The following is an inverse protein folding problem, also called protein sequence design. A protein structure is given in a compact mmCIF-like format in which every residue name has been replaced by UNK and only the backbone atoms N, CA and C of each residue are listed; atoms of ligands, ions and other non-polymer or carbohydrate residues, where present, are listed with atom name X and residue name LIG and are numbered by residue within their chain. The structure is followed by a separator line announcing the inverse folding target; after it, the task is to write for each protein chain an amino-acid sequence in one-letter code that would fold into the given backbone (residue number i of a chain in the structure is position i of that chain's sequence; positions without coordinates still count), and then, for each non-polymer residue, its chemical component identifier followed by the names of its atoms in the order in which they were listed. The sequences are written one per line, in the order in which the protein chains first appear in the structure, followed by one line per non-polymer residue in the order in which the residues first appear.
data_IF_471125165538
#
_entry.id   IF_471125165538
#
_cell.length_a   1.000
_cell.length_b   1.000
_cell.length_c   1.000
_cell.angle_alpha   90.00
_cell.angle_beta   90.00
_cell.angle_gamma   90.00
#
_symmetry.space_group_name_H-M   'P 1'
#
loop_
_entity.id
_entity.type
_entity.pdbx_description
1 polymer ?
#
# COMPACT_ATOMS: atom_id res chain seq x y z
N UNK A 1 -5.82 -17.16 -4.55
CA UNK A 1 -5.17 -17.07 -6.07
C UNK A 1 -5.55 -16.73 -6.85
N UNK A 2 -5.11 -16.01 -7.57
CA UNK A 2 -6.21 -15.18 -9.25
C UNK A 2 -5.11 -15.84 -10.48
N UNK A 3 -6.33 -16.37 -11.19
CA UNK A 3 -6.29 -16.94 -12.94
C UNK A 3 -6.14 -15.98 -13.76
N UNK A 4 -6.58 -16.14 -14.86
CA UNK A 4 -7.16 -15.46 -16.06
C UNK A 4 -7.87 -16.35 -16.77
N UNK A 5 -8.97 -15.69 -17.25
CA UNK A 5 -10.04 -16.82 -17.91
C UNK A 5 -10.22 -15.66 -18.74
N UNK A 6 -10.28 -16.09 -20.40
CA UNK A 6 -11.42 -15.35 -21.79
C UNK A 6 -12.13 -16.31 -22.47
N UNK A 7 -12.63 -16.06 -23.19
CA UNK A 7 -13.20 -16.91 -24.42
C UNK A 7 -12.32 -15.64 -25.83
N UNK A 8 -11.14 -16.55 -25.95
CA UNK A 8 -9.98 -15.86 -26.90
C UNK A 8 -11.10 -15.16 -28.50
N UNK A 9 -12.05 -15.79 -28.96
CA UNK A 9 -12.71 -15.30 -30.11
C UNK A 9 -13.74 -15.08 -29.90
N UNK A 10 -14.10 -13.99 -28.47
CA UNK A 10 -15.07 -12.78 -27.67
C UNK A 10 -14.07 -11.88 -27.47
N UNK A 11 -12.82 -11.68 -27.36
CA UNK A 11 -11.92 -10.69 -27.17
C UNK A 11 -10.49 -10.66 -28.72
N UNK A 12 -10.90 -11.25 -29.36
CA UNK A 12 -9.70 -11.00 -30.64
C UNK A 12 -10.83 -10.74 -32.29
N UNK A 13 -11.04 -9.87 -32.75
CA UNK A 13 -11.00 -10.05 -33.89
C UNK A 13 -10.68 -11.38 -34.81
N UNK A 14 -11.51 -11.55 -35.96
CA UNK A 14 -11.15 -12.87 -37.04
C UNK A 14 -9.42 -12.43 -37.40
N UNK A 15 -8.48 -11.37 -38.04
CA UNK A 15 -8.01 -10.56 -38.21
C UNK A 15 -6.92 -11.23 -36.70
N UNK A 16 -6.86 -10.33 -35.81
CA UNK A 16 -6.41 -10.94 -34.34
C UNK A 16 -5.92 -12.24 -33.83
N UNK A 17 -7.40 -12.95 -34.17
CA UNK A 17 -6.68 -14.12 -34.10
C UNK A 17 -6.04 -15.04 -35.30
N UNK A 18 -6.05 -14.51 -36.72
CA UNK A 18 -5.07 -14.76 -37.42
C UNK A 18 -3.78 -14.48 -37.46
N UNK A 19 -3.56 -13.16 -36.78
CA UNK A 19 -2.11 -12.29 -36.62
C UNK A 19 -1.36 -13.56 -36.40
N UNK A 20 0.07 -13.56 -37.37
CA UNK A 20 1.07 -14.30 -36.71
C UNK A 20 1.62 -13.94 -35.72
N UNK A 21 2.06 -14.41 -34.91
CA UNK A 21 3.02 -14.54 -33.83
C UNK A 21 4.30 -14.98 -33.47
N UNK A 22 5.63 -14.47 -34.00
CA UNK A 22 6.47 -14.71 -33.60
C UNK A 22 7.69 -14.62 -32.66
N UNK A 23 6.78 -14.55 -31.52
CA UNK A 23 7.82 -14.37 -30.23
C UNK A 23 8.09 -15.73 -29.68
N UNK A 24 9.54 -15.54 -29.35
CA UNK A 24 10.34 -16.91 -28.72
C UNK A 24 9.22 -17.07 -27.47
N UNK A 25 8.41 -16.96 -26.99
CA UNK A 25 7.55 -17.26 -26.02
C UNK A 25 6.09 -17.60 -26.94
N UNK A 26 5.95 -17.82 -27.78
CA UNK A 26 4.56 -18.31 -28.73
C UNK A 26 4.14 -19.36 -28.84
N UNK A 27 2.92 -19.78 -28.21
CA UNK A 27 2.72 -21.01 -28.11
C UNK A 27 1.48 -21.62 -29.05
N UNK A 28 1.51 -20.82 -29.92
CA UNK A 28 0.83 -21.38 -31.91
C UNK A 28 1.40 -20.37 -32.72
N UNK A 29 0.73 -20.57 -33.53
CA UNK A 29 1.57 -20.06 -35.17
C UNK A 29 1.50 -18.70 -35.23
N UNK A 30 -0.24 -18.40 -34.79
CA UNK A 30 -1.46 -17.12 -34.53
C UNK A 30 -1.42 -17.34 -32.92
N UNK A 31 -1.87 -15.53 -32.86
CA UNK A 31 -1.96 -14.99 -31.69
C UNK A 31 -3.24 -15.32 -30.87
N UNK A 32 -4.29 -15.90 -31.96
CA UNK A 32 -5.54 -16.92 -31.31
C UNK A 32 -4.94 -18.09 -31.07
N UNK A 33 -4.00 -19.09 -31.46
CA UNK A 33 -3.77 -20.51 -31.43
C UNK A 33 -2.59 -20.32 -30.08
N UNK A 34 -2.48 -19.18 -29.85
CA UNK A 34 -1.21 -18.76 -28.67
C UNK A 34 -2.20 -18.48 -27.36
N UNK A 35 -3.22 -17.68 -27.33
CA UNK A 35 -4.30 -17.54 -26.48
C UNK A 35 -4.72 -18.79 -25.68
N UNK A 36 -5.23 -19.23 -26.82
CA UNK A 36 -6.21 -20.81 -26.70
C UNK A 36 -5.11 -21.64 -26.01
N UNK A 37 -4.19 -21.90 -26.47
CA UNK A 37 -3.03 -22.48 -25.69
C UNK A 37 -2.86 -22.71 -24.36
N UNK A 38 -3.24 -21.16 -23.78
CA UNK A 38 -2.69 -21.20 -22.21
C UNK A 38 -4.11 -21.19 -21.74
N UNK A 39 -5.14 -21.00 -22.30
CA UNK A 39 -6.44 -21.04 -21.69
C UNK A 39 -6.64 -22.53 -20.64
N UNK A 40 -7.32 -22.50 -19.80
CA UNK A 40 -8.05 -23.45 -18.59
C UNK A 40 -9.25 -24.00 -19.26
N UNK A 41 -9.27 -25.29 -19.26
CA UNK A 41 -10.80 -25.94 -19.44
C UNK A 41 -11.45 -25.77 -17.85
N UNK A 42 -13.10 -25.84 -18.50
CA UNK A 42 -13.81 -25.20 -16.94
C UNK A 42 -13.15 -26.62 -16.10
N UNK A 43 -13.09 -27.63 -16.21
CA UNK A 43 -13.06 -28.89 -15.38
C UNK A 43 -11.51 -28.81 -14.44
N UNK A 44 -10.31 -27.60 -15.17
CA UNK A 44 -9.33 -27.19 -14.24
C UNK A 44 -10.02 -26.15 -14.02
N UNK A 45 -10.65 -25.45 -13.97
CA UNK A 45 -11.16 -24.11 -12.86
C UNK A 45 -11.80 -24.91 -11.66
N UNK A 46 -12.23 -25.85 -12.33
CA UNK A 46 -13.16 -26.43 -10.99
C UNK A 46 -12.08 -27.43 -9.66
N UNK A 47 -11.28 -28.00 -10.17
CA UNK A 47 -10.37 -28.86 -9.63
C UNK A 47 -9.45 -27.69 -9.02
N UNK A 48 -9.20 -26.48 -9.73
CA UNK A 48 -8.06 -25.28 -8.73
C UNK A 48 -8.87 -25.24 -7.73
N UNK A 49 -10.18 -24.40 -8.36
CA UNK A 49 -10.89 -23.42 -6.73
C UNK A 49 -10.92 -24.47 -5.77
N UNK A 50 -11.62 -25.82 -5.94
CA UNK A 50 -11.99 -26.65 -4.99
C UNK A 50 -10.06 -27.05 -4.37
N UNK A 51 -9.04 -26.93 -4.92
CA UNK A 51 -7.77 -26.59 -4.47
C UNK A 51 -7.46 -25.71 -3.23
N UNK A 52 -7.72 -24.58 -3.55
CA UNK A 52 -7.62 -23.25 -3.39
C UNK A 52 -8.05 -23.35 -2.04
N UNK A 53 -9.55 -23.94 -2.26
CA UNK A 53 -10.41 -23.72 -0.79
C UNK A 53 -10.31 -25.08 0.18
N UNK A 54 -9.61 -25.67 0.23
CA UNK A 54 -8.68 -27.04 0.90
C UNK A 54 -7.61 -26.02 1.18
N UNK A 55 -7.32 -25.44 0.69
CA UNK A 55 -5.89 -24.47 1.32
C UNK A 55 -6.26 -23.04 2.16
N UNK A 56 -7.64 -23.10 2.02
CA UNK A 56 -8.21 -21.54 2.64
C UNK A 56 -7.68 -20.65 1.69
N UNK A 57 -7.38 -20.53 1.13
CA UNK A 57 -7.46 -19.32 -0.10
C UNK A 57 -8.42 -18.79 -1.11
N UNK A 58 -8.69 -17.83 -1.26
CA UNK A 58 -9.56 -16.80 -2.10
C UNK A 58 -9.43 -17.49 -3.72
N UNK A 59 -10.21 -17.49 -4.29
CA UNK A 59 -10.03 -18.17 -5.84
C UNK A 59 -11.39 -16.77 -6.43
N UNK A 60 -10.31 -16.58 -7.43
CA UNK A 60 -10.86 -15.65 -8.30
C UNK A 60 -9.76 -15.44 -9.72
N UNK A 61 -10.42 -14.86 -10.67
CA UNK A 61 -9.37 -14.56 -11.92
C UNK A 61 -10.02 -13.15 -12.65
N UNK A 62 -9.29 -12.83 -13.72
CA UNK A 62 -9.55 -11.74 -14.38
C UNK A 62 -9.95 -12.45 -14.96
N UNK A 63 -10.84 -11.27 -15.80
CA UNK A 63 -12.78 -11.31 -16.47
C UNK A 63 -12.07 -10.51 -17.67
N UNK A 64 -12.28 -11.59 -18.72
CA UNK A 64 -11.97 -10.49 -19.93
C UNK A 64 -12.89 -10.58 -21.33
N UNK A 65 -14.32 -10.89 -20.87
CA UNK A 65 -15.58 -11.17 -21.40
C UNK A 65 -16.61 -11.14 -20.86
N UNK A 66 -17.86 -11.06 -21.32
CA UNK A 66 -18.73 -11.45 -20.92
C UNK A 66 -19.46 -12.92 -20.17
N UNK A 67 -18.74 -13.83 -21.44
CA UNK A 67 -19.34 -15.44 -21.12
C UNK A 67 -17.95 -15.78 -20.25
N UNK A 68 -16.68 -15.11 -20.31
CA UNK A 68 -15.63 -15.70 -18.73
C UNK A 68 -16.34 -15.43 -17.46
N UNK A 69 -16.87 -14.37 -17.48
CA UNK A 69 -17.60 -13.61 -16.24
C UNK A 69 -18.62 -14.42 -15.84
N UNK A 70 -19.89 -14.88 -16.94
CA UNK A 70 -21.20 -15.86 -16.34
C UNK A 70 -20.39 -17.56 -15.77
N UNK A 71 -19.22 -17.15 -16.60
CA UNK A 71 -18.95 -18.96 -16.05
C UNK A 71 -18.20 -18.67 -14.81
N UNK A 72 -17.46 -17.82 -14.55
CA UNK A 72 -17.09 -17.11 -12.80
C UNK A 72 -17.81 -17.22 -12.27
N UNK A 73 -18.87 -16.37 -12.39
CA UNK A 73 -20.32 -16.88 -11.59
C UNK A 73 -21.01 -17.57 -11.43
N UNK A 74 -21.48 -18.69 -12.25
CA UNK A 74 -21.17 -19.76 -12.15
C UNK A 74 -20.35 -21.09 -11.50
N UNK A 75 -19.30 -20.50 -11.12
CA UNK A 75 -17.96 -21.18 -10.20
C UNK A 75 -18.16 -20.91 -8.80
N UNK A 76 -19.12 -19.51 -8.58
CA UNK A 76 -19.11 -18.92 -7.40
C UNK A 76 -17.41 -18.56 -6.87
N UNK A 77 -17.00 -17.58 -7.83
CA UNK A 77 -16.02 -17.57 -6.96
C UNK A 77 -16.04 -15.91 -6.35
N UNK A 78 -14.79 -15.73 -5.43
CA UNK A 78 -15.08 -14.50 -4.53
C UNK A 78 -14.76 -12.95 -5.01
N UNK A 79 -14.18 -12.96 -6.26
CA UNK A 79 -14.44 -11.76 -6.84
C UNK A 79 -14.14 -11.92 -8.15
N UNK A 80 -14.17 -10.58 -8.56
CA UNK A 80 -13.85 -9.98 -10.04
C UNK A 80 -12.83 -9.41 -10.08
N UNK A 81 -11.45 -9.86 -10.91
CA UNK A 81 -10.53 -9.30 -11.62
C UNK A 81 -10.94 -8.62 -12.98
N UNK A 82 -10.74 -6.99 -13.02
CA UNK A 82 -10.71 -6.04 -14.12
C UNK A 82 -9.44 -6.32 -14.91
N UNK A 83 -8.34 -6.70 -15.80
CA UNK A 83 -7.25 -6.35 -16.24
C UNK A 83 -7.35 -4.66 -16.93
N UNK A 84 -6.15 -4.33 -16.38
CA UNK A 84 -5.64 -2.87 -17.18
C UNK A 84 -6.27 -2.78 -18.61
N UNK A 85 -6.45 -3.97 -19.28
CA UNK A 85 -6.98 -4.08 -20.71
C UNK A 85 -8.07 -3.77 -21.10
N UNK A 86 -8.91 -3.54 -20.20
CA UNK A 86 -10.46 -3.93 -19.96
C UNK A 86 -11.16 -2.67 -19.67
N UNK A 87 -10.39 -1.65 -19.00
CA UNK A 87 -10.65 -0.56 -18.04
C UNK A 87 -11.66 0.22 -18.52
N UNK A 88 -11.34 0.34 -19.90
CA UNK A 88 -12.17 1.17 -20.59
C UNK A 88 -13.69 0.50 -21.38
N UNK A 89 -13.54 -1.28 -20.88
CA UNK A 89 -15.01 -1.59 -21.79
C UNK A 89 -15.94 -1.43 -20.76
N UNK A 90 -16.38 -0.73 -20.79
CA UNK A 90 -17.64 -0.02 -19.64
C UNK A 90 -19.16 -1.58 -19.77
N UNK A 91 -19.56 -2.02 -20.81
CA UNK A 91 -20.42 -3.09 -20.88
C UNK A 91 -20.11 -4.18 -20.15
N UNK A 92 -18.52 -4.56 -20.42
CA UNK A 92 -18.19 -5.70 -19.55
C UNK A 92 -18.35 -5.56 -18.07
N UNK A 93 -17.85 -3.85 -18.03
CA UNK A 93 -17.91 -3.16 -16.40
C UNK A 93 -19.25 -3.46 -15.90
N UNK A 94 -20.21 -3.06 -16.33
CA UNK A 94 -21.14 -3.02 -16.56
C UNK A 94 -22.30 -4.44 -15.76
N UNK A 95 -21.76 -5.20 -16.64
CA UNK A 95 -22.12 -6.99 -16.76
C UNK A 95 -21.30 -7.24 -15.36
N UNK A 96 -20.04 -7.23 -14.79
CA UNK A 96 -19.62 -7.84 -14.36
C UNK A 96 -20.15 -7.22 -12.46
N UNK A 97 -20.38 -5.71 -12.56
CA UNK A 97 -21.23 -5.20 -11.53
C UNK A 97 -22.62 -5.56 -11.34
N UNK A 98 -23.11 -5.81 -11.99
CA UNK A 98 -24.49 -6.47 -11.85
C UNK A 98 -24.70 -7.23 -10.85
N UNK A 99 -23.71 -8.47 -11.21
CA UNK A 99 -23.85 -9.87 -10.56
C UNK A 99 -23.05 -9.62 -8.58
N UNK A 100 -23.30 -8.26 -7.84
CA UNK A 100 -22.81 -7.74 -6.90
C UNK A 100 -21.78 -9.18 -6.06
N UNK A 101 -20.61 -9.02 -6.81
CA UNK A 101 -19.05 -9.77 -5.72
C UNK A 101 -17.66 -8.19 -6.17
N UNK A 102 -17.12 -8.59 -4.85
CA UNK A 102 -16.07 -7.58 -5.30
C UNK A 102 -15.44 -6.93 -6.42
N UNK A 103 -15.19 -6.22 -6.73
CA UNK A 103 -14.27 -6.07 -7.71
C UNK A 103 -13.55 -5.23 -8.16
N UNK A 104 -12.17 -5.61 -8.83
CA UNK A 104 -10.58 -5.25 -8.37
C UNK A 104 -10.26 -4.70 -9.62
N UNK A 105 -10.37 -3.48 -9.97
CA UNK A 105 -9.41 -2.80 -11.34
C UNK A 105 -8.35 -2.44 -11.35
N UNK A 106 -7.47 -3.00 -12.23
CA UNK A 106 -6.47 -2.11 -12.29
C UNK A 106 -6.66 -1.24 -13.17
N UNK A 107 -5.59 -0.08 -13.09
CA UNK A 107 -5.37 1.07 -13.79
C UNK A 107 -4.24 1.11 -14.98
N UNK A 108 -3.68 0.44 -14.93
CA UNK A 108 -2.68 0.76 -16.10
C UNK A 108 -3.24 1.00 -17.47
N UNK A 109 -2.12 1.79 -18.39
CA UNK A 109 -2.79 1.90 -19.65
C UNK A 109 -4.04 3.30 -19.84
N UNK A 110 -4.45 4.01 -18.94
CA UNK A 110 -5.74 3.91 -18.90
C UNK A 110 -5.18 5.91 -18.32
N UNK A 111 -6.21 7.09 -18.78
CA UNK A 111 -6.05 8.26 -18.31
C UNK A 111 -6.89 8.21 -17.06
N UNK A 112 -6.78 9.58 -16.13
CA UNK A 112 -7.42 9.64 -15.09
C UNK A 112 -9.61 9.69 -15.39
N UNK A 113 -9.77 10.13 -16.25
CA UNK A 113 -10.89 10.60 -16.84
C UNK A 113 -11.65 8.93 -17.22
N UNK A 114 -10.38 7.98 -17.92
CA UNK A 114 -10.92 6.43 -18.44
C UNK A 114 -11.39 6.00 -17.00
N UNK A 115 -10.75 5.71 -15.96
CA UNK A 115 -10.73 5.44 -14.53
C UNK A 115 -12.37 6.22 -14.34
N UNK A 116 -12.39 7.31 -14.00
CA UNK A 116 -13.24 8.08 -13.39
C UNK A 116 -14.70 7.46 -13.93
N UNK A 117 -14.78 7.32 -15.74
CA UNK A 117 -15.47 6.40 -16.30
C UNK A 117 -16.22 4.67 -15.52
N UNK A 118 -15.10 3.98 -16.15
CA UNK A 118 -15.43 3.20 -15.11
C UNK A 118 -15.44 2.62 -13.79
N UNK A 119 -15.16 3.87 -12.99
CA UNK A 119 -15.24 3.65 -11.11
C UNK A 119 -16.81 3.88 -11.37
N UNK A 120 -17.67 4.81 -12.12
CA UNK A 120 -19.24 5.35 -12.44
C UNK A 120 -19.67 4.28 -12.73
N UNK A 121 -19.43 3.90 -14.26
CA UNK A 121 -19.77 2.01 -14.59
C UNK A 121 -20.46 1.29 -13.45
N UNK A 122 -18.50 1.39 -12.72
CA UNK A 122 -19.20 -0.02 -11.57
C UNK A 122 -20.12 0.33 -10.71
N UNK A 123 -19.94 1.59 -9.94
CA UNK A 123 -19.91 1.68 -9.08
C UNK A 123 -21.83 2.05 -8.71
N UNK A 124 -22.19 2.35 -9.71
CA UNK A 124 -23.81 2.60 -10.11
C UNK A 124 -24.47 1.35 -9.63
N UNK A 125 -23.66 0.49 -9.70
CA UNK A 125 -24.14 -0.81 -9.42
C UNK A 125 -24.09 -1.76 -8.03
N UNK A 126 -22.65 -1.53 -8.27
CA UNK A 126 -21.97 -2.12 -6.80
C UNK A 126 -20.65 -1.49 -6.27
N UNK A 127 -21.21 -1.10 -5.25
CA UNK A 127 -20.14 -0.03 -4.51
C UNK A 127 -19.01 -1.05 -3.89
N UNK A 128 -18.71 -2.29 -4.10
CA UNK A 128 -17.76 -3.26 -3.12
C UNK A 128 -16.24 -3.48 -4.50
N UNK A 129 -15.64 -1.92 -4.57
CA UNK A 129 -15.00 -1.88 -5.75
C UNK A 129 -13.31 -1.54 -5.18
N UNK A 130 -12.40 -2.19 -5.53
CA UNK A 130 -10.96 -1.62 -5.16
C UNK A 130 -10.04 -1.65 -6.63
N UNK A 131 -9.91 -0.03 -6.41
CA UNK A 131 -8.82 0.43 -7.56
C UNK A 131 -7.00 -0.21 -7.71
N UNK A 132 -6.72 -0.14 -8.49
CA UNK A 132 -5.09 -1.01 -8.24
C UNK A 132 -4.14 0.24 -9.18
N UNK A 133 -3.42 0.72 -8.89
CA UNK A 133 -1.94 1.40 -9.53
C UNK A 133 -1.30 0.75 -10.23
N UNK A 134 -0.85 0.66 -11.35
CA UNK A 134 -0.41 -0.28 -12.56
C UNK A 134 0.53 0.07 -13.11
N UNK A 135 1.27 -0.38 -13.73
CA UNK A 135 2.22 0.25 -14.81
C UNK A 135 1.90 -1.14 -15.59
N UNK A 136 1.47 -1.14 -16.76
CA UNK A 136 1.87 -2.69 -17.96
C UNK A 136 2.74 -2.51 -18.55
N UNK A 137 3.91 -2.48 -17.86
CA UNK A 137 5.50 -2.72 -18.69
C UNK A 137 5.63 -3.93 -17.65
N UNK A 138 6.29 -5.17 -18.50
CA UNK A 138 6.61 -5.99 -17.96
C UNK A 138 8.29 -6.82 -18.38
N UNK A 139 9.03 -6.14 -17.61
CA UNK A 139 9.02 -5.49 -16.20
C UNK A 139 9.06 -4.00 -16.54
N UNK A 140 8.50 -3.99 -15.39
CA UNK A 140 8.54 -2.44 -15.50
C UNK A 140 9.25 -1.65 -14.78
N UNK A 141 9.92 -0.56 -15.45
CA UNK A 141 11.22 0.04 -14.95
C UNK A 141 10.77 1.31 -13.81
N UNK A 142 11.58 0.99 -12.79
CA UNK A 142 11.47 1.93 -11.79
C UNK A 142 11.09 3.39 -11.76
N UNK A 143 11.38 4.27 -12.10
CA UNK A 143 11.55 5.33 -12.65
C UNK A 143 10.02 5.78 -13.56
N UNK A 144 9.31 4.97 -13.80
CA UNK A 144 8.11 5.02 -14.58
C UNK A 144 6.99 3.94 -13.80
N UNK A 145 6.93 3.80 -12.34
CA UNK A 145 6.13 2.97 -11.77
C UNK A 145 4.79 3.69 -11.07
N UNK A 146 5.41 5.36 -10.65
CA UNK A 146 5.07 6.38 -10.49
C UNK A 146 3.88 5.88 -8.91
N UNK A 147 4.46 5.32 -7.79
CA UNK A 147 3.69 5.12 -6.72
C UNK A 147 2.83 6.65 -6.15
N UNK A 148 3.03 7.67 -6.65
CA UNK A 148 2.49 8.96 -5.97
C UNK A 148 0.91 9.18 -6.69
N UNK A 149 0.85 8.30 -7.70
CA UNK A 149 -0.25 8.24 -8.64
C UNK A 149 -1.68 7.51 -7.63
N UNK A 150 -1.03 6.84 -6.68
CA UNK A 150 -1.84 6.21 -5.71
C UNK A 150 -2.69 7.11 -4.65
N UNK A 151 -1.77 8.00 -4.22
CA UNK A 151 -2.61 9.06 -3.53
C UNK A 151 -3.88 9.89 -3.93
N UNK A 152 -3.26 9.98 -5.27
CA UNK A 152 -4.29 11.15 -6.53
C UNK A 152 -5.67 9.57 -6.52
N UNK A 153 -5.30 8.20 -6.39
CA UNK A 153 -6.89 7.38 -6.65
C UNK A 153 -7.12 7.43 -5.26
N UNK A 154 -6.29 7.73 -4.46
CA UNK A 154 -7.61 7.74 -2.64
C UNK A 154 -7.90 9.26 -2.50
N UNK A 155 -7.74 9.94 -2.91
CA UNK A 155 -7.98 11.48 -2.78
C UNK A 155 -9.64 11.23 -3.90
N UNK A 156 -9.73 11.49 -5.26
CA UNK A 156 -10.30 11.06 -6.23
C UNK A 156 -11.73 9.85 -5.67
N UNK A 157 -11.25 9.05 -5.02
CA UNK A 157 -12.47 7.69 -5.28
C UNK A 157 -12.61 7.45 -3.54
N UNK A 158 -12.77 8.32 -2.86
CA UNK A 158 -12.82 7.88 -1.89
C UNK A 158 -14.23 7.45 -1.37
N UNK A 159 -14.95 6.21 -0.96
CA UNK A 159 -13.68 5.65 0.37
C UNK A 159 -13.28 4.32 -0.97
N UNK A 160 -13.42 4.32 -1.56
CA UNK A 160 -12.88 3.01 -2.42
C UNK A 160 -11.21 2.69 -2.11
N UNK A 161 -11.11 1.20 -1.71
CA UNK A 161 -9.42 1.44 -0.64
C UNK A 161 -8.78 1.03 -2.73
N UNK A 162 -7.05 1.48 -2.15
CA UNK A 162 -6.57 1.83 -3.38
C UNK A 162 -5.27 0.41 -2.85
N UNK A 163 -5.17 -0.43 -4.00
CA UNK A 163 -4.02 -1.30 -4.10
C UNK A 163 -2.69 -0.97 -5.03
N UNK A 164 -2.12 -1.89 -5.28
CA UNK A 164 -0.92 -1.83 -6.42
C UNK A 164 -0.71 -3.39 -6.99
N UNK A 165 -0.94 -3.36 -8.27
CA UNK A 165 -0.52 -4.64 -9.36
C UNK A 165 0.32 -4.40 -9.65
N UNK A 166 2.05 -4.82 -9.51
CA UNK A 166 2.94 -4.93 -9.60
C UNK A 166 3.92 -5.52 -10.95
N UNK A 167 4.13 -5.11 -11.68
CA UNK A 167 5.45 -6.04 -12.62
C UNK A 167 6.40 -5.69 -12.67
N UNK A 168 7.38 -5.55 -11.74
CA UNK A 168 9.08 -4.77 -11.07
C UNK A 168 9.27 -6.50 -11.09
N UNK A 169 10.79 -6.11 -11.39
CA UNK A 169 11.22 -7.74 -11.01
C UNK A 169 11.34 -7.87 -9.52
N UNK A 170 12.20 -6.72 -9.20
CA UNK A 170 12.00 -6.64 -7.63
C UNK A 170 11.36 -6.63 -6.55
N UNK A 171 11.23 -6.16 -5.50
CA UNK A 171 10.49 -6.45 -4.35
C UNK A 171 10.10 -5.14 -3.57
N UNK A 172 11.10 -3.89 -3.87
CA UNK A 172 11.44 -2.61 -3.66
C UNK A 172 10.10 -1.89 -3.78
N UNK A 173 9.52 -1.87 -5.27
CA UNK A 173 8.23 -0.83 -5.24
C UNK A 173 7.06 -1.52 -4.33
N UNK A 174 6.55 -3.01 -4.42
CA UNK A 174 5.66 -3.24 -4.11
C UNK A 174 6.06 -2.99 -2.45
N UNK A 175 6.66 -2.83 -1.98
CA UNK A 175 6.95 -2.81 -0.23
C UNK A 175 6.77 -1.28 -0.11
N UNK A 176 7.33 -0.44 -0.87
CA UNK A 176 7.27 0.82 -0.73
C UNK A 176 5.36 1.54 -1.02
N UNK A 177 4.94 0.52 -1.86
CA UNK A 177 3.46 0.66 -2.39
C UNK A 177 2.42 0.83 -0.82
N UNK A 178 3.03 -0.39 -0.20
CA UNK A 178 2.35 -0.42 1.34
C UNK A 178 2.72 0.06 1.97
N UNK A 179 3.97 0.86 1.92
CA UNK A 179 4.60 1.84 2.96
C UNK A 179 3.76 3.03 2.77
N UNK A 180 3.19 3.11 1.46
CA UNK A 180 2.54 4.28 1.18
C UNK A 180 0.48 3.77 1.48
N UNK A 181 0.54 2.95 1.78
CA UNK A 181 -1.14 2.57 2.26
C UNK A 181 -1.31 1.87 1.30
N UNK A 182 -1.21 0.85 0.27
CA UNK A 182 -1.49 0.42 -0.65
C UNK A 182 -2.21 -1.12 0.45
N UNK A 183 -3.65 -1.33 0.53
CA UNK A 183 -4.76 -2.02 1.05
C UNK A 183 -4.62 -3.50 0.21
N UNK A 184 -4.23 -4.01 -1.09
CA UNK A 184 -4.12 -5.41 -1.36
C UNK A 184 -2.70 -4.71 -2.45
N UNK A 185 -1.48 -6.07 -2.93
CA UNK A 185 -0.93 -5.94 -3.40
C UNK A 185 -0.77 -7.63 -4.69
N UNK A 186 -0.75 -6.69 -5.64
CA UNK A 186 -0.60 -8.34 -6.69
C UNK A 186 0.69 -8.07 -6.91
N UNK A 187 1.14 -9.41 -7.67
CA UNK A 187 2.36 -9.72 -8.53
C UNK A 187 2.14 -10.93 -9.05
N UNK A 188 2.61 -11.34 -9.78
CA UNK A 188 2.77 -12.90 -10.56
C UNK A 188 3.53 -13.23 -10.61
N UNK A 189 2.95 -15.02 -9.84
CA UNK A 189 3.81 -16.02 -9.58
C UNK A 189 4.24 -16.58 -10.68
N UNK A 190 5.83 -17.99 -10.60
CA UNK A 190 5.96 -18.69 -11.46
C UNK A 190 6.95 -19.40 -10.61
N UNK A 191 6.92 -20.57 -11.45
CA UNK A 191 7.82 -22.07 -10.39
C UNK A 191 9.69 -21.55 -11.17
N UNK A 192 9.53 -21.18 -12.21
CA UNK A 192 10.88 -20.66 -12.50
C UNK A 192 10.62 -19.64 -13.54
N UNK A 193 11.84 -18.38 -13.50
CA UNK A 193 11.81 -17.13 -14.24
C UNK A 193 12.51 -17.55 -15.61
N UNK A 194 13.05 -18.73 -15.88
CA UNK A 194 13.34 -19.39 -16.98
C UNK A 194 12.63 -20.01 -17.84
N UNK A 195 11.23 -20.04 -17.74
CA UNK A 195 10.07 -20.53 -18.16
C UNK A 195 9.44 -19.90 -19.50
N UNK A 196 9.32 -20.49 -20.49
CA UNK A 196 8.52 -20.01 -21.85
C UNK A 196 7.61 -19.38 -21.29
N UNK A 197 7.30 -17.98 -21.37
CA UNK A 197 6.56 -17.13 -21.35
C UNK A 197 6.43 -15.87 -21.17
N UNK A 198 5.93 -14.93 -21.51
CA UNK A 198 6.50 -13.21 -21.29
C UNK A 198 6.65 -12.74 -19.96
N UNK A 199 5.45 -13.68 -18.95
CA UNK A 199 4.86 -13.01 -17.83
C UNK A 199 6.52 -13.49 -16.74
N UNK A 200 6.80 -15.22 -17.22
CA UNK A 200 7.81 -15.32 -16.12
C UNK A 200 9.41 -14.60 -15.69
N UNK A 201 9.67 -13.55 -16.41
CA UNK A 201 10.51 -12.68 -16.26
C UNK A 201 10.66 -11.56 -15.37
N UNK A 202 9.04 -11.53 -15.13
CA UNK A 202 8.39 -10.38 -13.86
C UNK A 202 8.10 -11.13 -12.91
N UNK A 203 7.90 -11.99 -13.22
CA UNK A 203 7.04 -12.94 -12.05
C UNK A 203 7.83 -13.33 -10.76
N UNK A 204 7.27 -13.49 -9.53
CA UNK A 204 7.62 -14.04 -8.58
C UNK A 204 8.25 -15.56 -8.62
N UNK A 205 9.29 -16.38 -7.68
CA UNK A 205 9.25 -17.61 -7.67
C UNK A 205 8.89 -17.27 -6.26
N UNK A 206 8.36 -18.86 -5.73
CA UNK A 206 8.02 -19.32 -3.97
C UNK A 206 9.08 -18.83 -2.87
N UNK A 207 9.95 -18.88 -3.44
CA UNK A 207 10.89 -18.00 -1.99
C UNK A 207 10.77 -16.33 -1.66
N UNK A 208 10.85 -15.82 -3.33
CA UNK A 208 10.66 -14.25 -3.06
C UNK A 208 9.27 -14.17 -2.87
N UNK A 209 8.29 -14.39 -3.17
CA UNK A 209 7.20 -14.31 -2.73
C UNK A 209 7.13 -14.66 -0.98
N UNK A 210 7.26 -15.50 -0.62
CA UNK A 210 7.76 -15.57 0.83
C UNK A 210 8.34 -14.63 1.56
N UNK A 211 9.58 -13.88 0.90
CA UNK A 211 10.26 -12.86 1.56
C UNK A 211 9.50 -11.55 1.01
N UNK A 212 8.80 -11.50 -0.03
CA UNK A 212 7.87 -10.11 -0.09
C UNK A 212 6.69 -10.31 0.87
N UNK A 213 6.15 -11.25 1.21
CA UNK A 213 4.85 -11.43 2.52
C UNK A 213 5.75 -11.30 4.03
N UNK A 214 6.84 -11.59 4.10
CA UNK A 214 7.83 -11.37 5.25
C UNK A 214 8.01 -10.13 5.12
N UNK A 215 8.40 -9.52 4.84
CA UNK A 215 8.85 -8.05 4.20
C UNK A 215 7.54 -7.17 4.24
N UNK A 216 6.50 -7.42 3.87
CA UNK A 216 4.66 -6.66 4.00
C UNK A 216 4.81 -6.73 5.53
N UNK A 217 5.04 -7.78 6.41
CA UNK A 217 4.52 -7.88 7.49
C UNK A 217 5.32 -6.68 8.41
N UNK A 218 6.79 -6.91 8.28
CA UNK A 218 7.89 -6.05 8.58
C UNK A 218 7.38 -4.52 8.48
N UNK A 219 7.01 -4.36 7.52
CA UNK A 219 6.51 -2.89 7.05
C UNK A 219 5.93 -2.78 7.71
N UNK A 220 4.82 -2.74 7.67
CA UNK A 220 3.48 -3.04 8.63
C UNK A 220 3.64 -2.65 10.09
N UNK A 221 4.74 -3.40 11.03
CA UNK A 221 4.84 -2.71 12.27
C UNK A 221 6.03 -1.79 12.46
N UNK A 222 6.89 -1.83 10.90
CA UNK A 222 7.34 -0.87 10.96
C UNK A 222 6.62 1.02 10.98
N UNK A 223 5.71 0.58 10.34
CA UNK A 223 4.34 1.89 10.12
C UNK A 223 4.28 2.23 11.34
N UNK A 224 3.65 1.28 12.37
CA UNK A 224 3.38 1.92 13.80
C UNK A 224 1.90 2.60 13.70
N UNK A 225 1.88 3.10 14.69
CA UNK A 225 0.96 4.29 15.04
C UNK A 225 0.96 5.81 14.72
N UNK A 226 0.28 6.29 14.80
CA UNK A 226 0.17 8.03 13.49
C UNK A 226 0.42 8.58 15.06
N UNK A 227 0.77 8.54 16.32
CA UNK A 227 0.81 8.94 17.63
C UNK A 227 2.69 8.94 18.27
N UNK A 228 2.96 9.92 18.76
CA UNK A 228 4.21 10.30 18.86
C UNK A 228 3.99 9.48 20.37
N UNK A 229 4.93 8.06 20.62
CA UNK A 229 4.95 7.58 21.50
C UNK A 229 5.91 7.83 22.39
N UNK A 230 5.65 7.82 23.84
CA UNK A 230 7.27 7.95 24.86
C UNK A 230 7.36 6.51 25.41
N UNK A 231 7.88 5.59 25.01
CA UNK A 231 8.41 4.26 25.93
C UNK A 231 8.95 3.83 27.09
N UNK A 232 8.54 3.37 28.17
CA UNK A 232 9.17 3.35 29.26
C UNK A 232 10.64 3.38 29.03
N UNK A 233 11.21 2.45 27.93
CA UNK A 233 12.93 1.97 27.66
C UNK A 233 13.54 4.02 27.64
N UNK A 234 12.74 5.21 27.44
CA UNK A 234 13.36 6.23 26.77
C UNK A 234 12.98 7.22 28.43
N UNK A 235 12.37 6.50 29.51
CA UNK A 235 12.02 7.73 30.61
C UNK A 235 13.07 7.74 30.97
N UNK A 236 14.31 6.84 31.31
CA UNK A 236 15.54 7.03 31.77
C UNK A 236 16.85 7.64 30.99
N UNK A 237 16.90 7.35 29.59
CA UNK A 237 17.46 8.66 28.63
C UNK A 237 17.05 9.65 28.51
N UNK A 238 15.54 9.85 29.10
CA UNK A 238 15.33 11.55 29.10
C UNK A 238 15.77 12.13 30.45
N UNK A 239 15.62 10.93 31.98
CA UNK A 239 16.04 11.71 32.72
C UNK A 239 17.32 12.25 32.83
N UNK A 240 18.52 11.32 32.16
CA UNK A 240 19.76 11.41 32.04
C UNK A 240 20.02 12.48 30.82
N UNK A 241 19.51 12.15 29.73
CA UNK A 241 20.12 13.46 28.27
C UNK A 241 19.15 14.47 28.08
N UNK A 242 18.38 14.63 28.68
CA UNK A 242 17.63 16.17 28.20
C UNK A 242 17.46 16.68 29.11
N UNK A 243 17.10 18.11 29.35
CA UNK A 243 17.19 19.25 29.69
C UNK A 243 16.22 19.52 30.74
N UNK A 244 16.90 20.23 31.80
CA UNK A 244 15.88 20.86 33.31
C UNK A 244 16.39 22.56 33.48
N UNK A 245 15.45 23.55 33.74
CA UNK A 245 16.01 24.77 34.14
C UNK A 245 16.77 24.46 34.93
N UNK A 246 17.99 25.88 34.82
CA UNK A 246 19.19 25.78 35.77
C UNK A 246 19.36 27.17 36.42
N UNK A 247 19.87 27.47 36.99
CA UNK A 247 20.09 28.68 37.32
C UNK A 247 21.80 29.27 36.53
N UNK A 248 21.57 30.06 35.74
CA UNK A 248 22.75 30.54 34.94
C UNK A 248 24.11 31.11 35.96
N UNK A 249 23.64 32.24 37.06
CA UNK A 249 24.36 32.47 38.40
C UNK A 249 23.45 32.40 39.29
N UNK A 250 24.16 32.78 40.48
CA UNK A 250 23.35 32.74 41.87
C UNK A 250 21.98 33.55 41.90
N UNK A 251 20.83 33.00 42.20
CA UNK A 251 19.75 34.29 42.65
C UNK A 251 19.19 34.39 43.89
N UNK A 252 19.20 35.32 44.52
CA UNK A 252 18.94 34.97 46.30
C UNK A 252 17.56 35.43 46.29
N UNK A 253 17.01 34.67 47.40
CA UNK A 253 15.73 35.04 47.60
C UNK A 253 15.23 36.10 47.77
N UNK A 254 13.83 36.43 47.52
CA UNK A 254 13.15 37.75 47.04
C UNK A 254 13.32 38.51 45.68
N UNK A 255 14.50 37.68 45.13
CA UNK A 255 14.50 38.28 43.53
C UNK A 255 13.52 38.13 42.91
N UNK A 256 13.23 38.84 41.80
CA UNK A 256 12.19 38.52 40.57
C UNK A 256 13.18 38.09 39.51
N UNK A 257 13.17 36.88 39.01
CA UNK A 257 13.94 36.25 38.35
C UNK A 257 13.38 36.35 36.33
N UNK A 258 14.72 36.68 36.18
CA UNK A 258 14.75 37.25 34.62
C UNK A 258 15.07 35.97 33.84
N UNK A 259 15.16 36.26 32.57
CA UNK A 259 15.47 35.25 31.32
C UNK A 259 17.11 35.03 31.51
N UNK A 260 17.64 36.13 31.75
CA UNK A 260 19.15 36.27 31.60
C UNK A 260 19.95 35.13 32.99
N UNK A 261 19.05 35.29 33.83
CA UNK A 261 19.40 34.36 35.24
C UNK A 261 19.28 33.09 35.13
N UNK A 262 18.43 32.53 34.07
CA UNK A 262 18.44 31.15 33.79
C UNK A 262 18.76 30.15 32.69
N UNK A 263 19.31 29.29 32.74
CA UNK A 263 19.76 28.73 31.61
C UNK A 263 19.16 27.50 31.15
N UNK A 264 19.50 26.67 30.57
CA UNK A 264 19.32 25.07 30.16
C UNK A 264 20.41 23.80 30.17
N UNK A 265 20.57 22.88 31.24
CA UNK A 265 21.13 22.12 31.72
C UNK A 265 21.11 20.88 31.39
N UNK A 266 21.60 19.43 31.97
CA UNK A 266 21.06 18.29 31.64
C UNK A 266 21.58 18.02 33.49
N UNK A 267 21.07 17.08 34.08
CA UNK A 267 19.54 16.13 34.14
C UNK A 267 18.36 16.49 33.53
N UNK A 268 17.46 15.92 33.15
CA UNK A 268 16.72 16.30 32.88
C UNK A 268 15.21 16.09 33.76
N UNK A 269 15.71 15.91 35.17
CA UNK A 269 14.83 15.73 36.10
C UNK A 269 14.00 16.77 36.93
N UNK A 270 14.39 18.24 36.43
CA UNK A 270 13.69 18.94 36.94
C UNK A 270 12.61 19.49 36.07
N UNK A 271 12.60 20.82 36.19
CA UNK A 271 11.46 21.95 35.36
C UNK A 271 11.92 21.65 33.72
N UNK A 272 11.45 21.31 32.80
CA UNK A 272 11.66 21.16 31.41
C UNK A 272 11.57 22.78 31.44
N UNK A 273 12.86 23.22 30.18
CA UNK A 273 12.98 24.26 29.79
C UNK A 273 11.77 25.05 28.59
N UNK A 274 10.94 24.23 28.24
CA UNK A 274 9.63 24.44 27.80
C UNK A 274 8.77 25.54 29.09
N UNK A 275 8.71 25.10 29.71
CA UNK A 275 8.21 26.01 31.22
C UNK A 275 8.97 27.37 31.11
N UNK A 276 9.87 27.78 30.62
CA UNK A 276 10.96 28.71 31.27
C UNK A 276 10.86 29.93 31.26
N UNK A 277 9.64 30.23 30.40
CA UNK A 277 9.02 32.01 30.43
C UNK A 277 7.93 31.83 31.62
N UNK A 278 7.18 30.53 32.11
CA UNK A 278 5.90 30.40 32.90
C UNK A 278 7.23 30.99 34.65
N UNK A 279 8.53 30.82 34.16
CA UNK A 279 9.35 31.03 35.23
C UNK A 279 9.52 32.63 35.84
N UNK A 280 10.29 33.19 34.71
CA UNK A 280 10.25 34.37 34.16
C UNK A 280 9.56 35.47 34.89
N UNK A 281 9.81 36.41 35.65
CA UNK A 281 8.89 37.35 36.74
C UNK A 281 8.39 36.64 37.57
N UNK A 282 8.58 35.77 37.76
CA UNK A 282 8.35 35.20 39.10
C UNK A 282 9.30 35.67 40.47
N UNK A 283 8.87 35.85 41.65
CA UNK A 283 10.13 35.80 42.76
C UNK A 283 10.59 35.06 43.50
N UNK A 284 11.68 34.58 43.28
CA UNK A 284 12.80 33.54 44.33
C UNK A 284 11.70 33.35 45.61
N UNK A 285 11.66 31.87 45.63
CA UNK A 285 11.24 31.78 47.61
C UNK A 285 12.42 31.52 47.80
N UNK A 286 13.36 30.51 47.60
CA UNK A 286 14.63 30.39 48.38
C UNK A 286 15.97 31.02 47.93
N UNK A 287 17.22 30.72 48.08
CA UNK A 287 18.12 31.18 47.45
C UNK A 287 18.08 30.03 46.04
N UNK A 288 18.68 30.22 45.31
CA UNK A 288 19.56 29.37 44.05
C UNK A 288 20.57 29.76 44.05
N UNK A 289 21.61 28.99 44.29
CA UNK A 289 22.78 28.77 43.90
C UNK A 289 23.32 28.90 42.30
N UNK A 290 24.35 29.38 41.63
CA UNK A 290 24.46 29.40 40.25
C UNK A 290 24.76 27.19 39.93
N UNK A 291 24.39 27.42 38.77
CA UNK A 291 24.66 25.57 38.01
C UNK A 291 23.76 25.03 38.66
N UNK A 292 22.50 25.26 39.81
CA UNK A 292 21.73 24.21 40.21
C UNK A 292 20.22 24.01 39.24
N UNK A 293 19.68 23.04 39.35
CA UNK A 293 18.17 23.15 38.67
C UNK A 293 17.33 23.60 39.76
N UNK A 294 16.61 24.30 38.95
CA UNK A 294 15.46 25.10 39.49
C UNK A 294 14.66 24.52 39.86
N UNK A 295 14.31 23.81 41.29
CA UNK A 295 13.33 23.55 42.25
C UNK A 295 11.66 22.77 41.52
N UNK A 296 10.84 21.60 41.22
CA UNK A 296 9.81 22.08 40.50
C UNK A 296 8.86 23.37 41.15
N UNK A 297 8.78 23.09 42.32
CA UNK A 297 7.93 24.06 43.25
C UNK A 297 8.30 25.50 42.71
N UNK A 298 9.55 26.07 42.30
CA UNK A 298 9.57 27.30 41.16
C UNK A 298 8.51 27.63 40.50
N UNK A 299 7.81 26.95 39.60
CA UNK A 299 6.46 27.21 38.78
C UNK A 299 5.45 27.49 39.68
N UNK A 300 5.56 27.38 41.23
CA UNK A 300 4.29 28.20 41.62
C UNK A 300 4.74 29.15 43.28
N UNK A 301 5.38 30.02 42.64
CA UNK A 301 6.24 30.94 43.25
C UNK A 301 5.26 32.06 43.01
N UNK A 302 5.18 33.15 43.89
CA UNK A 302 4.28 34.70 43.22
C UNK A 302 5.05 35.59 42.90
N UNK A 303 4.42 36.22 41.65
CA UNK A 303 4.83 36.79 40.87
C UNK A 303 5.14 37.92 41.44
#
# INVERSE_FOLDING_TARGET
MKFQKRTTSEILTKEGLSKPYMSPHAYGATYGEHRDKLELSEEQYRALKKYAEEKGMLFFASVWDEKSADFLEALNVDAYKIPSADLINIPLLEHVAKKERPVLISTGMSTLEEIEAAVDAVTMHNPRLILFQCLSLYPSPEGKINLKFMDVLKERFRPLPVGYSGHEMDLLPTLAAVARGAHIVERHLTLDKRMKGSDHAASLEPHEFKELVASIRRVEAILGSPEKIMYDELVPLREKLAKSIVAKQSIKKGTVITREMLTAKSPGTGISPIKMRELVGRTASIDLPEDTIVPKEALTWQR
#
